data_IF_249771515426
#
_entry.id   IF_249771515426
#
_cell.length_a   1.000
_cell.length_b   1.000
_cell.length_c   1.000
_cell.angle_alpha   90.00
_cell.angle_beta   90.00
_cell.angle_gamma   90.00
#
_symmetry.space_group_name_H-M   'P 1'
#
loop_
_entity.id
_entity.type
_entity.pdbx_description
1 polymer ?
#
# COMPACT_ATOMS: atom_id res chain seq x y z
N UNK A 1 -1.41 -14.99 -13.08
CA UNK A 1 -2.07 -13.58 -11.92
C UNK A 1 -2.80 -12.72 -12.83
N UNK A 2 -3.36 -11.86 -11.88
CA UNK A 2 -4.43 -10.77 -12.81
C UNK A 2 -3.88 -9.81 -13.46
N UNK A 3 -2.78 -9.54 -13.25
CA UNK A 3 -1.70 -8.51 -13.62
C UNK A 3 -1.99 -8.19 -15.06
N UNK A 4 -2.48 -8.96 -16.12
CA UNK A 4 -2.65 -9.07 -17.78
C UNK A 4 -3.73 -8.46 -17.86
N UNK A 5 -5.24 -7.95 -16.57
CA UNK A 5 -6.28 -7.55 -17.21
C UNK A 5 -5.75 -5.76 -16.87
N UNK A 6 -6.14 -5.28 -17.85
CA UNK A 6 -6.17 -3.45 -18.21
C UNK A 6 -7.15 -3.12 -17.44
N UNK A 7 -6.94 -2.08 -16.40
CA UNK A 7 -8.19 -1.91 -15.55
C UNK A 7 -8.38 -2.09 -14.83
N UNK A 8 -8.24 -3.50 -14.18
CA UNK A 8 -8.23 -4.05 -13.28
C UNK A 8 -7.39 -3.99 -11.74
N UNK A 9 -7.77 -3.68 -11.04
CA UNK A 9 -6.95 -3.27 -9.36
C UNK A 9 -7.57 -3.94 -8.42
N UNK A 10 -6.64 -4.60 -7.36
CA UNK A 10 -6.90 -5.28 -6.56
C UNK A 10 -6.49 -4.01 -5.34
N UNK A 11 -7.25 -4.29 -4.27
CA UNK A 11 -7.04 -3.06 -3.15
C UNK A 11 -8.11 -3.52 -2.12
N UNK A 12 -7.51 -3.45 -0.77
CA UNK A 12 -8.66 -3.68 0.39
C UNK A 12 -8.09 -4.91 0.77
N UNK A 13 -8.62 -5.62 1.77
CA UNK A 13 -8.46 -6.71 2.92
C UNK A 13 -8.98 -8.02 1.35
N UNK A 14 -10.28 -8.08 1.07
CA UNK A 14 -10.77 -9.15 0.28
C UNK A 14 -10.37 -9.27 -1.18
N UNK A 15 -10.06 -7.79 -1.98
CA UNK A 15 -9.17 -7.61 -3.10
C UNK A 15 -8.47 -7.96 -3.16
N UNK A 16 -7.19 -7.26 -2.00
CA UNK A 16 -5.84 -8.28 -2.35
C UNK A 16 -5.59 -9.90 -1.49
N UNK A 17 -6.04 -9.90 -0.65
CA UNK A 17 -6.19 -11.84 -0.03
C UNK A 17 -5.30 -11.40 1.52
N UNK A 18 -4.97 -10.02 1.63
CA UNK A 18 -4.33 -10.02 2.81
C UNK A 18 -4.90 -9.37 3.98
N UNK A 19 -4.77 -10.12 5.04
CA UNK A 19 -5.41 -9.48 6.30
C UNK A 19 -4.75 -8.47 6.76
N UNK A 20 -5.45 -7.15 6.79
CA UNK A 20 -5.10 -5.28 6.93
C UNK A 20 -6.32 -5.17 8.37
N UNK A 21 -6.31 -3.89 9.30
CA UNK A 21 -6.88 -3.23 9.27
C UNK A 21 -7.87 -2.00 8.50
N UNK A 22 -8.36 -1.76 8.92
CA UNK A 22 -9.41 -0.45 7.87
C UNK A 22 -8.36 0.14 7.51
N UNK A 23 -7.78 1.04 8.07
CA UNK A 23 -6.67 2.19 7.61
C UNK A 23 -5.90 1.71 6.67
N UNK A 24 -5.28 0.32 6.42
CA UNK A 24 -4.15 0.02 5.69
C UNK A 24 -5.54 -0.49 4.47
N UNK A 25 -6.47 -0.82 4.20
CA UNK A 25 -7.42 -1.56 3.40
C UNK A 25 -7.45 0.29 2.62
N UNK A 26 -7.95 1.22 3.19
CA UNK A 26 -8.39 2.31 2.85
C UNK A 26 -7.00 3.24 1.96
N UNK A 27 -5.83 3.06 2.82
CA UNK A 27 -4.87 3.47 1.77
C UNK A 27 -4.51 2.88 0.71
N UNK A 28 -4.69 1.42 0.69
CA UNK A 28 -4.28 0.70 -0.68
C UNK A 28 -5.88 1.25 -1.73
N UNK A 29 -6.40 1.55 -1.47
CA UNK A 29 -7.69 2.25 -2.56
C UNK A 29 -7.46 3.90 -2.46
N UNK A 30 -6.56 4.55 -1.51
CA UNK A 30 -6.32 5.68 -2.58
C UNK A 30 -5.46 5.73 -3.07
N UNK A 31 -4.16 4.68 -2.94
CA UNK A 31 -2.88 4.75 -3.64
C UNK A 31 -3.25 4.19 -4.93
N UNK A 32 -4.12 3.25 -5.39
CA UNK A 32 -4.89 2.66 -6.84
C UNK A 32 -5.46 4.10 -7.58
N UNK A 33 -6.52 4.59 -6.56
CA UNK A 33 -6.68 5.85 -7.35
C UNK A 33 -6.01 6.92 -7.56
N UNK A 34 -4.62 7.14 -7.29
CA UNK A 34 -3.78 7.93 -7.65
C UNK A 34 -2.57 7.30 -8.80
N UNK A 35 -2.87 5.99 -8.93
CA UNK A 35 -2.29 5.66 -10.11
C UNK A 35 -3.32 5.40 -10.74
N UNK A 36 -4.55 5.54 -10.87
CA UNK A 36 -5.37 5.63 -12.52
C UNK A 36 -5.39 7.13 -12.58
N UNK A 37 -5.22 7.98 -11.82
CA UNK A 37 -5.41 9.44 -12.42
C UNK A 37 -4.18 9.91 -12.64
N UNK A 38 -2.69 9.65 -12.39
CA UNK A 38 -1.69 9.65 -13.25
C UNK A 38 -1.47 9.05 -14.83
N UNK A 39 -2.27 7.66 -14.70
CA UNK A 39 -2.07 6.80 -15.99
C UNK A 39 -0.94 5.76 -16.04
N UNK A 40 -0.22 6.14 -14.84
CA UNK A 40 0.37 4.74 -15.04
C UNK A 40 1.00 4.46 -13.25
N UNK A 41 2.07 3.37 -13.19
CA UNK A 41 1.82 2.75 -11.46
C UNK A 41 2.83 3.66 -11.06
N UNK A 42 2.00 4.38 -10.36
CA UNK A 42 2.94 5.28 -9.08
C UNK A 42 3.91 4.87 -7.89
N UNK A 43 2.77 3.77 -7.57
CA UNK A 43 2.49 3.39 -6.15
C UNK A 43 2.37 1.85 -6.47
N UNK A 44 3.47 0.99 -5.51
CA UNK A 44 2.91 -0.64 -5.35
C UNK A 44 1.74 -0.72 -4.58
N UNK A 45 1.03 -1.04 -4.66
CA UNK A 45 -0.58 -1.54 -3.37
C UNK A 45 0.36 -2.36 -2.63
N UNK A 46 0.92 -3.59 -2.98
CA UNK A 46 1.22 -4.73 -2.42
C UNK A 46 1.86 -4.61 -1.48
N UNK A 47 3.23 -3.60 -1.48
CA UNK A 47 3.82 -2.94 -0.53
C UNK A 47 3.33 -2.61 0.73
N UNK A 48 2.22 -1.73 0.87
CA UNK A 48 1.33 -1.38 2.09
C UNK A 48 0.89 -2.88 2.74
N UNK A 49 1.39 -2.69 4.33
CA UNK A 49 2.54 -3.52 4.88
C UNK A 49 1.49 -3.05 6.51
N UNK A 50 0.72 -4.55 7.15
CA UNK A 50 0.03 -4.35 8.25
C UNK A 50 1.11 -4.46 9.41
N UNK A 51 2.46 -5.12 9.37
CA UNK A 51 3.58 -4.55 10.08
C UNK A 51 4.17 -3.49 10.79
N UNK A 52 3.70 -2.73 10.12
CA UNK A 52 4.11 -1.06 10.36
C UNK A 52 2.97 -0.98 12.13
N UNK A 53 1.85 -1.06 11.93
CA UNK A 53 1.39 -0.52 13.21
C UNK A 53 1.57 -2.16 14.17
N UNK A 54 2.08 -2.81 13.80
CA UNK A 54 1.86 -3.93 15.19
C UNK A 54 3.02 -3.43 16.27
N UNK A 55 4.40 -2.78 15.36
CA UNK A 55 5.30 -1.72 16.21
C UNK A 55 4.72 -0.41 16.49
N UNK A 56 3.67 0.20 16.70
CA UNK A 56 3.03 1.10 17.04
C UNK A 56 2.14 1.09 18.40
N UNK A 57 2.25 0.04 19.14
CA UNK A 57 1.47 -0.86 20.27
C UNK A 57 2.57 -0.92 21.10
N UNK A 58 3.57 -0.90 20.99
CA UNK A 58 5.09 -1.64 21.89
C UNK A 58 6.20 -0.81 21.81
N UNK A 59 6.31 0.02 22.69
CA UNK A 59 7.35 0.57 23.26
C UNK A 59 7.60 2.13 22.80
N UNK A 60 8.07 3.06 23.30
CA UNK A 60 8.32 3.97 22.98
C UNK A 60 10.23 4.06 23.05
N UNK A 61 10.14 3.26 22.34
CA UNK A 61 11.27 3.92 21.73
C UNK A 61 12.01 4.75 20.56
N UNK A 62 13.61 5.53 20.73
CA UNK A 62 13.45 6.60 20.00
C UNK A 62 14.11 5.75 18.88
N UNK A 63 13.71 6.55 17.45
CA UNK A 63 14.49 6.54 16.14
C UNK A 63 13.99 5.32 14.87
N UNK A 64 13.50 6.46 14.00
CA UNK A 64 13.39 5.45 12.22
C UNK A 64 12.04 4.61 12.22
N UNK A 65 11.24 4.94 13.20
CA UNK A 65 9.94 4.11 12.98
C UNK A 65 8.67 5.26 12.60
N UNK A 66 8.92 6.04 11.45
CA UNK A 66 8.20 7.21 10.51
C UNK A 66 6.94 5.71 9.97
N UNK A 67 5.97 6.23 9.99
CA UNK A 67 4.57 6.02 9.55
C UNK A 67 4.80 5.35 7.90
N UNK A 68 5.02 4.04 7.49
CA UNK A 68 5.68 4.08 6.43
C UNK A 68 4.77 3.97 5.43
N UNK A 69 4.50 5.50 5.10
CA UNK A 69 4.02 5.66 3.69
C UNK A 69 4.69 4.78 2.39
N UNK A 70 3.48 3.80 1.63
CA UNK A 70 4.45 3.58 0.36
C UNK A 70 4.74 4.70 -0.19
N UNK A 71 6.29 4.66 -0.59
CA UNK A 71 7.25 5.06 -1.39
C UNK A 71 6.81 5.38 -3.25
N UNK A 72 6.87 6.10 -3.93
CA UNK A 72 6.57 6.33 -5.16
C UNK A 72 7.48 4.86 -5.40
N UNK A 73 7.36 4.44 -6.65
CA UNK A 73 8.07 3.89 -7.46
C UNK A 73 9.04 4.18 -8.13
N UNK A 74 10.69 4.05 -8.09
CA UNK A 74 11.68 4.73 -8.69
C UNK A 74 11.54 4.03 -10.30
N UNK A 75 11.06 5.09 -11.32
CA UNK A 75 11.47 5.25 -12.89
C UNK A 75 12.69 5.10 -12.61
N UNK A 76 13.09 3.76 -13.27
CA UNK A 76 14.66 4.09 -13.77
C UNK A 76 14.39 4.12 -15.47
N UNK A 77 14.90 5.47 -15.68
CA UNK A 77 15.16 5.26 -17.19
C UNK A 77 16.08 3.86 -17.99
#
# INVERSE_FOLDING_TARGET
>A
GLKPYKGLYLVGRNGMHKYNNQDHSMMTAMLAAKNIIAGNELYDVWNVNQDAEYHESGDRGVDEGGRMFPRKIKITD
#
